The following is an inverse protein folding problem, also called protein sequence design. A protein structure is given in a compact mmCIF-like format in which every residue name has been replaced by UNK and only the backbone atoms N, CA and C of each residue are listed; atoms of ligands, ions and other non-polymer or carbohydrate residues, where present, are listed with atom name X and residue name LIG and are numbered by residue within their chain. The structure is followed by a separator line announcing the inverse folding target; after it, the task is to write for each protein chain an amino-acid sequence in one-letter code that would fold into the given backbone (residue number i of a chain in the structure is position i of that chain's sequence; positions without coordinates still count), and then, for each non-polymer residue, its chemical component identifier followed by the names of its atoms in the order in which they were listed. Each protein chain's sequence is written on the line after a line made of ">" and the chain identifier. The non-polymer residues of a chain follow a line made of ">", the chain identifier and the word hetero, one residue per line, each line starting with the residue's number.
data_IF_009368310867
#
_entry.id   IF_009368310867
#
_cell.length_a   1.000
_cell.length_b   1.000
_cell.length_c   1.000
_cell.angle_alpha   90.00
_cell.angle_beta   90.00
_cell.angle_gamma   90.00
#
_symmetry.space_group_name_H-M   'P 1'
#
loop_
_entity.id
_entity.type
_entity.pdbx_description
1 polymer ?
#
# COMPACT_ATOMS: atom_id res chain seq x y z
N UNK A 1 16.09 8.41 20.27
CA UNK A 1 15.41 6.71 20.99
C UNK A 1 15.31 6.15 19.34
N UNK A 2 16.30 4.94 19.10
CA UNK A 2 16.74 4.19 17.62
C UNK A 2 15.95 3.04 17.87
N UNK A 3 14.53 2.95 16.77
CA UNK A 3 13.48 2.30 16.60
C UNK A 3 13.84 1.43 15.44
N UNK A 4 14.73 0.89 14.87
CA UNK A 4 15.35 0.06 13.75
C UNK A 4 16.09 -0.69 14.44
N UNK A 5 15.41 -1.92 14.94
CA UNK A 5 16.18 -3.14 15.44
C UNK A 5 17.20 -3.61 14.21
N UNK A 6 18.22 -3.78 14.01
CA UNK A 6 19.43 -3.92 13.22
C UNK A 6 19.36 -5.12 12.76
N UNK A 7 18.12 -6.46 12.77
CA UNK A 7 18.70 -7.45 12.17
C UNK A 7 17.48 -8.04 11.05
N UNK A 8 16.50 -6.95 10.94
CA UNK A 8 15.27 -7.37 9.95
C UNK A 8 15.47 -6.92 8.51
N UNK A 9 16.15 -6.24 8.06
CA UNK A 9 16.11 -6.12 6.82
C UNK A 9 16.12 -6.91 5.65
N UNK A 10 17.56 -7.84 6.23
CA UNK A 10 17.26 -9.13 5.03
C UNK A 10 16.65 -10.21 5.02
N UNK A 11 15.26 -10.95 5.91
CA UNK A 11 14.33 -11.32 6.12
C UNK A 11 13.08 -10.82 5.44
N UNK A 12 13.02 -10.05 5.66
CA UNK A 12 11.69 -9.09 4.89
C UNK A 12 12.00 -8.88 3.26
N UNK A 13 13.52 -9.02 2.95
CA UNK A 13 13.42 -9.02 1.22
C UNK A 13 13.91 -10.41 0.95
N UNK A 14 14.00 -11.45 1.93
CA UNK A 14 13.58 -12.99 1.54
C UNK A 14 12.39 -13.70 1.76
N UNK A 15 11.52 -13.07 2.28
CA UNK A 15 10.17 -13.74 1.84
C UNK A 15 9.39 -13.17 0.66
N UNK A 16 9.49 -11.59 0.68
CA UNK A 16 8.79 -10.99 -0.68
C UNK A 16 9.34 -11.81 -1.69
N UNK A 17 10.57 -11.96 -1.91
CA UNK A 17 11.22 -12.87 -3.09
C UNK A 17 10.91 -14.01 -3.37
N UNK A 18 10.60 -14.80 -2.64
CA UNK A 18 9.54 -16.34 -2.23
C UNK A 18 8.42 -15.76 -2.27
N UNK A 19 7.48 -15.59 -2.02
CA UNK A 19 6.15 -14.67 -2.62
C UNK A 19 6.16 -14.18 -4.39
N UNK A 20 7.29 -13.00 -4.85
CA UNK A 20 7.32 -12.90 -6.15
C UNK A 20 7.91 -14.35 -6.96
N UNK A 21 8.43 -15.02 -6.94
CA UNK A 21 8.77 -16.51 -6.87
C UNK A 21 7.49 -17.64 -7.44
N UNK A 22 6.89 -17.58 -6.47
CA UNK A 22 5.97 -18.16 -6.41
C UNK A 22 4.77 -18.11 -7.03
N UNK A 23 4.34 -16.83 -7.38
CA UNK A 23 3.55 -16.17 -8.60
C UNK A 23 3.95 -16.14 -10.04
N UNK A 24 5.51 -16.05 -10.09
CA UNK A 24 6.03 -15.95 -11.27
C UNK A 24 5.83 -17.69 -12.24
N UNK A 25 6.31 -18.53 -10.90
CA UNK A 25 5.96 -20.02 -11.09
C UNK A 25 4.48 -20.16 -11.32
N UNK A 26 3.68 -19.41 -10.69
CA UNK A 26 1.68 -19.80 -11.01
C UNK A 26 1.77 -19.33 -12.50
N UNK A 27 2.27 -18.19 -12.89
CA UNK A 27 1.86 -18.05 -13.93
C UNK A 27 2.23 -18.59 -15.31
N UNK A 28 3.49 -18.84 -14.73
CA UNK A 28 4.09 -19.97 -16.27
C UNK A 28 3.49 -21.13 -16.62
N UNK A 29 3.39 -21.99 -15.08
CA UNK A 29 2.26 -23.12 -15.10
C UNK A 29 1.14 -22.71 -16.28
N UNK A 30 0.51 -21.63 -16.41
CA UNK A 30 -1.15 -20.96 -16.49
C UNK A 30 -0.55 -20.45 -18.12
N UNK A 31 0.33 -20.47 -18.98
CA UNK A 31 0.58 -20.00 -19.84
C UNK A 31 0.18 -20.41 -21.30
N UNK A 32 -0.50 -19.37 -21.75
CA UNK A 32 -1.44 -19.52 -22.92
C UNK A 32 -2.80 -20.13 -22.61
N UNK A 33 -3.19 -20.07 -21.15
CA UNK A 33 -4.48 -20.27 -20.86
C UNK A 33 -4.84 -18.76 -20.43
N UNK A 34 -6.22 -17.85 -21.03
CA UNK A 34 -6.34 -16.74 -20.72
C UNK A 34 -7.68 -16.91 -19.44
N UNK A 35 -7.99 -17.50 -19.47
CA UNK A 35 -8.68 -18.53 -18.10
C UNK A 35 -8.30 -18.57 -16.67
N UNK A 36 -7.53 -19.69 -16.96
CA UNK A 36 -6.88 -19.80 -16.23
C UNK A 36 -5.42 -18.73 -15.53
N UNK A 37 -5.32 -17.84 -16.15
CA UNK A 37 -4.31 -16.61 -15.81
C UNK A 37 -5.25 -15.87 -15.26
N UNK A 38 -6.38 -15.72 -15.79
CA UNK A 38 -7.33 -14.46 -14.95
C UNK A 38 -7.85 -15.10 -13.57
N UNK A 39 -8.12 -16.53 -13.41
CA UNK A 39 -8.28 -16.92 -11.85
C UNK A 39 -6.98 -16.65 -11.22
N UNK A 40 -5.71 -16.47 -11.69
CA UNK A 40 -4.69 -16.57 -11.31
C UNK A 40 -4.66 -14.75 -10.24
N UNK A 41 -5.25 -14.23 -11.46
CA UNK A 41 -5.16 -12.75 -11.44
C UNK A 41 -6.51 -12.12 -10.27
N UNK A 42 -7.93 -12.97 -9.97
CA UNK A 42 -8.58 -12.66 -9.13
C UNK A 42 -8.08 -13.25 -7.75
N UNK A 43 -7.38 -13.81 -7.89
CA UNK A 43 -6.93 -14.92 -6.63
C UNK A 43 -5.70 -13.64 -5.70
N UNK A 44 -5.02 -13.11 -7.12
CA UNK A 44 -3.82 -11.72 -6.33
C UNK A 44 -4.65 -10.94 -6.02
N UNK A 45 -5.66 -10.41 -6.78
CA UNK A 45 -6.57 -9.12 -6.55
C UNK A 45 -7.15 -9.41 -5.08
N UNK A 46 -7.76 -10.76 -4.40
CA UNK A 46 -8.16 -10.94 -3.68
C UNK A 46 -7.45 -11.03 -1.97
N UNK A 47 -6.26 -11.62 -2.09
CA UNK A 47 -5.19 -11.48 -1.37
C UNK A 47 -4.89 -10.30 -0.96
N UNK A 48 -4.58 -9.27 -2.06
CA UNK A 48 -4.16 -8.07 -1.98
C UNK A 48 -5.55 -6.93 -1.21
N UNK A 49 -6.43 -7.42 -1.36
CA UNK A 49 -7.87 -6.43 -1.11
C UNK A 49 -7.51 -7.04 0.42
N UNK A 50 -7.98 -8.41 1.03
CA UNK A 50 -7.97 -8.63 2.50
C UNK A 50 -6.86 -8.40 3.34
N UNK A 51 -5.06 -7.93 2.66
CA UNK A 51 -3.83 -7.41 3.18
C UNK A 51 -4.50 -5.71 3.38
N UNK A 52 -5.24 -5.20 2.46
CA UNK A 52 -5.32 -3.71 2.55
C UNK A 52 -6.48 -3.66 3.64
N UNK A 53 -7.59 -4.28 3.94
CA UNK A 53 -8.68 -4.30 4.44
C UNK A 53 -8.68 -4.52 5.91
N UNK A 54 -7.04 -4.83 6.31
CA UNK A 54 -7.18 -5.82 7.43
C UNK A 54 -5.48 -5.20 8.22
N UNK A 55 -4.87 -5.50 7.97
CA UNK A 55 -3.36 -5.43 8.41
C UNK A 55 -2.95 -3.90 7.85
N UNK A 56 -2.78 -3.50 6.89
CA UNK A 56 -2.34 -2.39 6.03
C UNK A 56 -3.00 -1.45 7.11
N UNK A 57 -4.72 -1.54 6.38
CA UNK A 57 -5.39 -0.34 7.69
C UNK A 57 -5.13 -0.42 9.44
N UNK A 58 -4.85 -1.57 9.79
CA UNK A 58 -5.16 -1.77 10.93
C UNK A 58 -3.01 -0.63 11.48
N UNK A 59 -2.36 -0.88 10.84
CA UNK A 59 -0.91 -0.50 10.51
C UNK A 59 -1.15 0.95 10.69
N UNK A 60 -2.28 1.98 9.79
CA UNK A 60 -1.77 3.25 9.11
C UNK A 60 -1.46 4.02 10.55
N UNK A 61 -0.79 4.72 10.22
CA UNK A 61 -0.14 5.82 11.33
C UNK A 61 -1.43 6.77 11.96
N UNK A 62 -1.42 6.22 13.44
CA UNK A 62 -2.58 7.29 13.98
C UNK A 62 -2.00 8.71 14.13
N UNK A 63 -0.75 9.76 13.49
CA UNK A 63 -0.02 10.61 13.93
C UNK A 63 -0.32 11.47 12.28
N UNK A 64 -1.30 12.41 12.25
CA UNK A 64 -1.49 12.97 11.03
C UNK A 64 0.13 13.38 9.79
N UNK A 65 0.99 14.10 10.64
CA UNK A 65 2.45 13.92 10.07
C UNK A 65 2.99 12.29 9.25
N UNK A 66 2.90 11.26 10.04
CA UNK A 66 3.10 10.14 9.51
C UNK A 66 2.26 9.46 8.49
N UNK A 67 1.42 9.79 8.78
CA UNK A 67 0.31 9.57 7.63
C UNK A 67 0.32 10.67 6.51
N UNK A 68 0.69 11.57 6.65
CA UNK A 68 0.57 12.48 5.11
C UNK A 68 2.39 11.98 4.28
N UNK A 69 3.12 11.85 5.21
CA UNK A 69 4.20 11.32 4.90
C UNK A 69 4.28 9.75 3.92
N UNK A 70 3.72 8.75 4.26
CA UNK A 70 2.95 8.02 4.22
C UNK A 70 2.19 7.62 2.61
N UNK A 71 1.23 8.85 2.78
CA UNK A 71 0.65 8.75 1.98
C UNK A 71 1.13 9.74 0.07
N UNK A 72 2.53 10.91 0.83
CA UNK A 72 2.98 11.37 -0.15
C UNK A 72 4.02 10.06 -0.83
N UNK A 73 4.76 9.35 -0.37
CA UNK A 73 5.07 8.23 -0.69
C UNK A 73 4.39 7.50 -1.52
N UNK A 74 3.32 6.83 -1.49
CA UNK A 74 3.07 6.08 -2.17
C UNK A 74 2.18 6.93 -3.62
N UNK A 75 1.64 8.09 -3.35
CA UNK A 75 1.63 9.05 -4.51
C UNK A 75 3.23 9.20 -5.16
N UNK A 76 4.37 9.44 -4.92
CA UNK A 76 5.27 9.45 -5.53
C UNK A 76 6.04 8.02 -6.20
N UNK A 77 6.19 6.96 -5.62
CA UNK A 77 6.71 5.81 -5.82
C UNK A 77 5.25 4.89 -7.12
N UNK A 78 4.63 5.05 -7.14
CA UNK A 78 3.14 4.70 -7.69
C UNK A 78 3.49 3.26 -6.69
N UNK A 79 1.92 3.10 -5.96
CA UNK A 79 2.01 1.37 -5.64
C UNK A 79 0.82 1.87 -4.29
N UNK A 80 -0.44 1.88 -4.75
CA UNK A 80 -1.29 2.11 -3.97
C UNK A 80 -2.67 0.92 -4.25
N UNK A 81 -3.35 -0.11 -3.14
CA UNK A 81 -4.01 -0.69 -3.80
C UNK A 81 -5.49 -0.17 -3.96
N UNK A 82 -5.90 -0.33 -5.39
CA UNK A 82 -6.60 0.30 -6.31
C UNK A 82 -7.25 1.77 -5.63
N UNK A 83 -6.75 2.55 -5.06
CA UNK A 83 -7.15 3.69 -4.32
C UNK A 83 -7.08 4.88 -5.58
N UNK A 84 -8.30 5.35 -6.51
CA UNK A 84 -8.25 5.78 -7.38
C UNK A 84 -7.70 7.90 -6.75
N UNK A 85 -6.52 7.54 -7.40
CA UNK A 85 -5.84 9.18 -7.32
C UNK A 85 -6.40 10.27 -7.04
N UNK A 86 -7.77 10.68 -7.53
CA UNK A 86 -8.52 11.82 -7.58
C UNK A 86 -9.02 11.83 -5.90
N UNK A 87 -9.37 10.48 -5.51
CA UNK A 87 -10.21 10.31 -4.22
C UNK A 87 -8.99 11.15 -2.70
N UNK A 88 -7.45 10.32 -3.07
CA UNK A 88 -6.24 10.71 -2.41
C UNK A 88 -5.69 12.12 -2.16
N UNK A 89 -5.98 12.73 -3.42
CA UNK A 89 -5.83 14.42 -3.83
C UNK A 89 -6.58 14.90 -2.82
N UNK A 90 -7.67 14.66 -3.15
CA UNK A 90 -8.87 14.76 -2.05
C UNK A 90 -9.10 14.81 -0.42
N UNK A 91 -8.89 14.09 -0.15
CA UNK A 91 -7.99 13.73 0.92
C UNK A 91 -7.13 14.29 1.49
N UNK A 92 -6.00 14.50 1.22
CA UNK A 92 -4.78 15.09 1.65
C UNK A 92 -5.19 17.02 1.23
N UNK A 93 -5.79 17.33 0.48
CA UNK A 93 -6.58 19.27 0.16
C UNK A 93 -7.26 19.29 1.83
N UNK A 94 -8.16 17.77 1.85
CA UNK A 94 -8.97 18.10 3.17
C UNK A 94 -8.34 18.11 4.56
N UNK A 95 -7.28 17.72 4.79
CA UNK A 95 -5.94 17.64 5.73
C UNK A 95 -4.91 18.65 5.75
N UNK A 96 -4.92 19.47 4.63
CA UNK A 96 -4.15 20.82 4.50
C UNK A 96 -5.06 21.87 4.91
N UNK A 97 -6.30 21.67 4.50
CA UNK A 97 -7.37 22.66 5.31
C UNK A 97 -7.14 22.95 6.55
N UNK A 98 -7.83 21.60 6.97
CA UNK A 98 -7.85 21.59 8.41
C UNK A 98 -6.36 22.32 9.77
N UNK A 99 -5.24 21.98 9.02
CA UNK A 99 -4.27 22.74 9.05
C UNK A 99 -3.88 24.00 9.02
N UNK A 100 -4.69 25.17 8.12
CA UNK A 100 -4.81 26.25 8.55
C UNK A 100 -4.99 26.96 9.90
N UNK A 101 -4.51 27.88 10.36
CA UNK A 101 -4.81 28.21 11.27
C UNK A 101 -6.44 29.13 10.72
N UNK A 102 -7.13 28.80 11.88
CA UNK A 102 -8.32 29.86 11.83
C UNK A 102 -8.05 31.01 12.43
N UNK A 103 -7.63 32.11 11.14
CA UNK A 103 -7.33 33.51 11.71
C UNK A 103 -9.32 33.97 11.30
N UNK A 104 -9.95 33.44 11.99
CA UNK A 104 -10.82 34.58 12.62
C UNK A 104 -10.80 35.39 13.32
N UNK A 105 -10.10 36.50 12.38
CA UNK A 105 -9.40 37.95 13.22
C UNK A 105 -11.15 38.23 13.08
N UNK A 106 -11.65 38.41 14.04
CA UNK A 106 -12.42 39.34 14.21
C UNK A 106 -12.27 41.13 15.15
#
# INVERSE_FOLDING_TARGET
>A
MNLYSSDAPNQVTADIEEIRLAVQVAARKRANDCAALLTLLRELEDLHRDICETLFQESLPNNRQHLYHLLRDIELNGGWPYIQRVKLKELLNTLEMETAPDTSDE
#
